data_IF_129667293893
#
_entry.id   IF_129667293893
#
_cell.length_a   1.000
_cell.length_b   1.000
_cell.length_c   1.000
_cell.angle_alpha   90.00
_cell.angle_beta   90.00
_cell.angle_gamma   90.00
#
_symmetry.space_group_name_H-M   'P 1'
#
loop_
_entity.id
_entity.type
_entity.pdbx_description
1 polymer ?
#
# COMPACT_ATOMS: atom_id res chain seq x y z
N UNK A 1 17.31 11.37 -7.85
CA UNK A 1 17.31 9.96 -7.92
C UNK A 1 16.09 9.66 -7.78
N UNK A 2 15.48 8.90 -8.55
CA UNK A 2 14.06 8.40 -9.13
C UNK A 2 13.26 7.91 -7.61
N UNK A 3 12.66 8.51 -7.00
CA UNK A 3 11.95 7.56 -6.15
C UNK A 3 10.84 7.17 -6.45
N UNK A 4 10.57 5.69 -6.82
CA UNK A 4 9.78 4.66 -6.78
C UNK A 4 9.06 4.74 -6.01
N UNK A 5 7.99 5.50 -5.93
CA UNK A 5 6.77 5.39 -4.93
C UNK A 5 6.28 3.42 -5.40
N UNK A 6 6.20 2.61 -4.69
CA UNK A 6 5.39 1.73 -4.52
C UNK A 6 4.08 1.61 -4.05
N UNK A 7 3.27 1.45 -5.19
CA UNK A 7 1.76 0.93 -4.53
C UNK A 7 1.23 -0.28 -3.82
N UNK A 8 0.48 -0.19 -3.08
CA UNK A 8 -0.01 -0.91 -2.19
C UNK A 8 -1.47 -1.61 -2.73
N UNK A 9 -1.68 -2.88 -3.23
CA UNK A 9 -2.47 -3.50 -3.56
C UNK A 9 -3.79 -4.55 -2.52
N UNK A 10 -5.03 -3.93 -1.99
CA UNK A 10 -5.49 -4.18 -0.91
C UNK A 10 -6.66 -4.98 -1.56
N UNK A 11 -7.05 -6.41 -0.71
CA UNK A 11 -8.35 -6.75 -1.46
C UNK A 11 -9.80 -5.65 -0.96
N UNK A 12 -10.72 -5.70 -2.17
CA UNK A 12 -11.41 -4.43 -1.33
C UNK A 12 -12.79 -5.45 -0.48
N UNK A 13 -12.57 -6.95 -0.50
CA UNK A 13 -13.81 -7.41 0.12
C UNK A 13 -13.02 -8.14 1.64
N UNK A 14 -11.69 -8.43 1.90
CA UNK A 14 -10.75 -8.72 3.08
C UNK A 14 -9.97 -7.96 3.81
N UNK A 15 -9.95 -6.18 3.15
CA UNK A 15 -8.97 -5.36 2.96
C UNK A 15 -7.77 -6.01 3.56
N UNK A 16 -7.25 -7.32 3.24
CA UNK A 16 -6.16 -7.87 3.14
C UNK A 16 -4.69 -7.69 2.12
N UNK A 17 -3.59 -7.19 2.39
CA UNK A 17 -2.45 -6.92 1.62
C UNK A 17 -2.92 -8.19 0.21
N UNK A 18 -2.54 -7.60 -1.26
CA UNK A 18 -2.67 -8.56 -2.24
C UNK A 18 -0.72 -8.42 -2.89
N UNK A 19 -0.58 -7.23 -2.77
CA UNK A 19 0.93 -7.06 -3.51
C UNK A 19 1.52 -5.86 -3.11
N UNK A 20 2.55 -5.49 -3.62
CA UNK A 20 3.06 -4.27 -3.25
C UNK A 20 4.21 -3.87 -4.70
N UNK A 21 3.96 -3.11 -5.33
CA UNK A 21 4.95 -2.82 -6.86
C UNK A 21 4.17 -1.43 -7.41
N UNK A 22 4.82 -1.67 -8.71
CA UNK A 22 4.55 -0.73 -9.72
C UNK A 22 3.50 -1.38 -11.08
N UNK A 23 2.81 -0.74 -11.81
CA UNK A 23 2.11 -1.28 -12.66
C UNK A 23 0.60 -1.73 -13.14
N UNK A 24 0.57 -1.73 -14.20
CA UNK A 24 -1.17 -2.44 -14.35
C UNK A 24 -1.51 -3.80 -13.97
N UNK A 25 -2.16 -4.76 -12.83
CA UNK A 25 -2.44 -6.13 -13.48
C UNK A 25 -4.02 -6.20 -12.32
N UNK A 26 -4.21 -7.53 -12.80
CA UNK A 26 -5.55 -7.76 -12.02
C UNK A 26 -4.83 -9.28 -11.22
N UNK A 27 -5.56 -9.03 -9.99
CA UNK A 27 -4.89 -10.09 -8.31
C UNK A 27 -6.31 -10.63 -8.49
N UNK A 28 -6.61 -11.94 -8.45
CA UNK A 28 -7.43 -12.45 -7.32
C UNK A 28 -6.89 -12.94 -5.69
N UNK A 29 -7.66 -12.44 -4.88
CA UNK A 29 -7.68 -12.56 -3.57
C UNK A 29 -7.59 -14.20 -3.49
N UNK A 30 -6.67 -14.85 -2.99
CA UNK A 30 -6.76 -16.52 -2.66
C UNK A 30 -7.74 -16.93 -0.93
N UNK A 31 -7.97 -15.64 -0.65
CA UNK A 31 -8.81 -16.05 0.50
C UNK A 31 -10.46 -16.03 -0.27
N UNK A 32 -10.68 -14.74 -0.68
CA UNK A 32 -12.19 -14.65 -1.12
C UNK A 32 -12.44 -14.38 -2.14
N UNK A 33 -11.93 -14.99 -2.95
CA UNK A 33 -11.67 -15.33 -4.34
C UNK A 33 -12.03 -13.90 -5.39
N UNK A 34 -12.11 -12.46 -4.89
CA UNK A 34 -12.54 -11.12 -5.66
C UNK A 34 -11.18 -11.21 -6.11
N UNK A 35 -11.78 -10.81 -7.87
CA UNK A 35 -10.60 -10.10 -8.53
C UNK A 35 -10.65 -8.66 -7.71
N UNK A 36 -8.88 -7.21 -7.71
CA UNK A 36 -8.69 -6.90 -7.37
C UNK A 36 -7.52 -6.45 -8.79
N UNK A 37 -8.50 -4.81 -8.92
CA UNK A 37 -7.36 -4.20 -10.02
C UNK A 37 -6.38 -3.51 -9.39
N UNK A 38 -4.83 -3.85 -9.53
CA UNK A 38 -3.57 -3.43 -9.05
C UNK A 38 -3.47 -1.92 -10.50
N UNK A 39 -3.90 -1.05 -10.43
CA UNK A 39 -3.82 0.41 -10.61
C UNK A 39 -2.16 0.94 -10.27
N UNK A 40 -1.33 1.84 -11.45
CA UNK A 40 -0.12 2.45 -10.81
C UNK A 40 -1.32 3.19 -10.43
N UNK A 41 -0.80 3.80 -8.89
CA UNK A 41 -1.95 4.84 -8.21
C UNK A 41 -0.74 6.14 -8.73
N UNK A 42 -1.64 7.07 -9.07
CA UNK A 42 -1.13 8.22 -9.62
C UNK A 42 -0.90 8.85 -8.60
N UNK A 43 -0.12 8.79 -7.37
CA UNK A 43 0.21 9.54 -5.83
C UNK A 43 0.17 11.29 -6.91
N UNK A 44 -1.30 11.59 -7.01
CA UNK A 44 -0.95 13.07 -7.12
C UNK A 44 -1.17 13.76 -6.06
N UNK A 45 -1.91 12.42 -5.07
CA UNK A 45 -2.37 13.37 -3.19
C UNK A 45 -1.90 12.63 -2.32
N UNK A 46 -0.77 11.71 -2.54
CA UNK A 46 -0.19 10.93 -1.47
C UNK A 46 1.02 12.36 -1.09
N UNK A 47 0.59 12.83 -0.05
CA UNK A 47 1.47 14.12 1.06
C UNK A 47 2.97 12.97 0.98
N UNK A 48 3.81 13.36 0.50
CA UNK A 48 5.20 12.92 0.99
C UNK A 48 5.46 12.98 2.22
N UNK A 49 5.50 11.41 2.56
CA UNK A 49 6.11 11.72 4.00
C UNK A 49 7.20 12.31 4.34
N UNK A 50 7.30 13.09 5.28
CA UNK A 50 8.75 13.60 5.69
C UNK A 50 9.85 12.77 5.73
N UNK A 51 10.82 12.29 5.18
CA UNK A 51 11.95 11.14 5.48
C UNK A 51 12.72 11.44 7.07
N UNK A 52 11.91 10.83 8.13
CA UNK A 52 12.32 10.83 8.69
C UNK A 52 14.02 10.44 9.40
N UNK A 53 14.78 11.60 9.28
CA UNK A 53 16.23 11.74 9.84
C UNK A 53 16.01 11.03 11.02
N UNK A 54 16.75 9.70 11.30
CA UNK A 54 16.62 9.38 12.28
C UNK A 54 15.94 8.24 13.47
N UNK A 55 16.90 7.20 13.45
CA UNK A 55 16.77 6.07 14.54
C UNK A 55 15.06 4.82 14.53
N UNK A 56 15.25 3.89 13.91
CA UNK A 56 14.86 2.48 14.51
C UNK A 56 13.57 3.12 15.34
N UNK A 57 12.53 3.15 15.78
CA UNK A 57 11.55 3.19 16.83
C UNK A 57 10.30 2.51 16.21
N UNK A 58 9.59 2.05 15.79
CA UNK A 58 8.48 1.13 16.01
C UNK A 58 7.38 1.88 16.70
N UNK A 59 7.06 3.46 16.50
CA UNK A 59 5.47 3.83 17.94
C UNK A 59 4.74 2.77 17.65
N UNK A 60 4.40 2.24 18.88
CA UNK A 60 2.75 1.44 18.52
C UNK A 60 2.32 2.51 19.33
N UNK A 61 1.69 3.23 17.97
CA UNK A 61 0.30 3.86 18.57
C UNK A 61 -0.85 2.83 18.66
N UNK A 62 -1.23 2.35 19.40
CA UNK A 62 -2.73 1.17 19.25
C UNK A 62 -3.20 1.87 19.99
N UNK A 63 -4.24 2.78 18.85
CA UNK A 63 -5.66 3.82 19.00
C UNK A 63 -6.63 3.30 19.80
N UNK A 64 -6.85 3.32 20.79
CA UNK A 64 -8.40 2.88 21.16
C UNK A 64 -8.56 4.42 22.06
N UNK A 65 -10.31 4.36 22.17
CA UNK A 65 -11.11 5.21 22.65
C UNK A 65 -10.79 5.59 24.04
#
# INVERSE_FOLDING_TARGET
MKHRYKNRCECSNCCKLLAVGTGDFEIKCPRCKTVNRFGSLTTQNAAEHPNPKGNNGCSNLFQTA
#
